data_IF_896684919326
#
_entry.id   IF_896684919326
#
_cell.length_a   1.000
_cell.length_b   1.000
_cell.length_c   1.000
_cell.angle_alpha   90.00
_cell.angle_beta   90.00
_cell.angle_gamma   90.00
#
_symmetry.space_group_name_H-M   'P 1'
#
loop_
_entity.id
_entity.type
_entity.pdbx_description
1 polymer ?
#
# COMPACT_ATOMS: atom_id res chain seq x y z
N UNK A 1 -12.90 6.88 -5.19
CA UNK A 1 -11.84 6.01 -4.22
C UNK A 1 -13.00 5.42 -3.50
N UNK A 2 -13.74 6.71 -2.53
CA UNK A 2 -14.59 6.19 -1.32
C UNK A 2 -14.77 4.66 -0.99
N UNK A 3 -15.34 4.18 -2.41
CA UNK A 3 -15.52 2.61 -2.25
C UNK A 3 -15.18 1.51 -2.32
N UNK A 4 -13.77 1.15 -2.49
CA UNK A 4 -12.90 0.45 -2.99
C UNK A 4 -12.20 0.05 -1.07
N UNK A 5 -12.40 1.09 -0.23
CA UNK A 5 -10.86 0.76 0.65
C UNK A 5 -11.69 0.41 1.73
N UNK A 6 -13.12 0.80 2.12
CA UNK A 6 -14.08 1.32 3.34
C UNK A 6 -13.48 2.69 4.09
N UNK A 7 -14.15 3.15 4.76
CA UNK A 7 -14.20 4.39 5.87
C UNK A 7 -13.37 4.45 6.35
N UNK A 8 -12.34 5.28 6.54
CA UNK A 8 -11.00 5.68 7.14
C UNK A 8 -9.78 4.48 7.00
N UNK A 9 -9.99 4.10 5.73
CA UNK A 9 -8.71 3.35 5.31
C UNK A 9 -7.52 4.26 5.13
N UNK A 10 -5.88 4.05 5.36
CA UNK A 10 -4.95 5.21 5.06
C UNK A 10 -5.02 5.42 3.72
N UNK A 11 -4.84 6.38 2.83
CA UNK A 11 -4.66 6.62 1.95
C UNK A 11 -3.01 6.76 1.69
N UNK A 12 -2.67 6.36 0.62
CA UNK A 12 -1.37 6.69 0.21
C UNK A 12 -1.08 8.26 0.03
N UNK A 13 0.44 8.55 0.55
CA UNK A 13 0.46 10.18 -0.07
C UNK A 13 -0.36 11.43 1.21
N UNK A 14 -0.87 10.24 1.86
CA UNK A 14 -1.47 11.68 3.30
C UNK A 14 -0.72 11.57 4.17
N UNK A 15 -0.58 13.35 4.79
CA UNK A 15 0.15 13.98 5.24
C UNK A 15 1.55 14.08 4.55
N UNK A 16 2.22 13.62 3.60
CA UNK A 16 3.63 13.42 3.11
C UNK A 16 3.52 15.06 1.63
N UNK A 17 4.61 15.13 1.87
CA UNK A 17 5.09 15.86 0.58
C UNK A 17 5.21 15.59 -0.70
N UNK A 18 5.13 13.93 -0.58
CA UNK A 18 5.30 13.38 -1.94
C UNK A 18 3.88 13.37 -2.83
N UNK A 19 4.12 13.47 -4.13
CA UNK A 19 3.66 13.41 -5.16
C UNK A 19 3.34 11.93 -5.66
N UNK A 20 1.32 11.65 -4.93
CA UNK A 20 0.87 10.26 -5.52
C UNK A 20 0.03 10.30 -6.55
N UNK A 21 0.07 9.82 -7.48
CA UNK A 21 -1.21 10.12 -8.66
C UNK A 21 -1.75 8.36 -8.49
N UNK A 22 -3.33 7.97 -8.59
CA UNK A 22 -3.87 6.89 -8.81
C UNK A 22 -4.09 6.60 -9.66
N UNK A 23 -3.11 5.57 -10.31
CA UNK A 23 -3.58 5.15 -11.64
C UNK A 23 -4.78 4.18 -12.54
N UNK A 24 -5.59 3.66 -10.88
CA UNK A 24 -6.36 2.44 -11.18
C UNK A 24 -6.59 2.09 -9.20
N UNK A 25 -7.93 1.48 -9.29
CA UNK A 25 -8.11 1.04 -8.10
C UNK A 25 -9.40 -0.28 -8.36
N UNK A 26 -9.02 -1.18 -7.28
CA UNK A 26 -10.39 -2.14 -7.46
C UNK A 26 -10.02 -2.96 -5.92
N UNK A 27 -11.66 -3.39 -6.20
CA UNK A 27 -11.72 -4.20 -4.90
C UNK A 27 -11.79 -6.02 -5.05
N UNK A 28 -11.14 -6.26 -4.05
CA UNK A 28 -10.92 -7.93 -3.75
C UNK A 28 -11.33 -8.57 -2.73
N UNK A 29 -11.12 -9.83 -2.78
CA UNK A 29 -11.24 -10.16 -1.66
C UNK A 29 -10.10 -11.35 -1.59
N UNK A 30 -9.55 -11.49 -0.24
CA UNK A 30 -8.68 -12.20 0.00
C UNK A 30 -8.98 -12.97 1.26
N UNK A 31 -8.54 -14.37 1.01
CA UNK A 31 -8.90 -15.28 2.62
C UNK A 31 -10.40 -14.73 3.32
N UNK A 32 -11.65 -14.85 2.46
CA UNK A 32 -13.06 -14.20 2.84
C UNK A 32 -13.09 -12.75 3.32
N UNK A 33 -12.27 -12.07 2.82
CA UNK A 33 -12.23 -10.33 3.77
C UNK A 33 -11.84 -9.21 2.44
N UNK A 34 -13.06 -8.59 2.63
CA UNK A 34 -12.82 -7.13 1.39
C UNK A 34 -11.16 -6.66 1.98
N UNK A 35 -10.39 -6.36 0.61
CA UNK A 35 -9.20 -5.80 0.41
C UNK A 35 -9.44 -4.79 -0.79
N UNK A 36 -9.01 -3.54 -1.07
CA UNK A 36 -8.62 -2.84 -1.84
C UNK A 36 -7.29 -2.86 -2.27
N UNK A 37 -7.24 -2.84 -3.76
CA UNK A 37 -5.59 -2.93 -4.39
C UNK A 37 -5.49 -1.62 -5.43
N UNK A 38 -4.71 -0.74 -5.48
CA UNK A 38 -4.90 0.31 -5.39
C UNK A 38 -3.55 0.32 -6.58
N UNK A 39 -3.29 1.57 -7.48
CA UNK A 39 -2.20 1.01 -8.83
C UNK A 39 -2.21 2.90 -8.46
N UNK A 40 -0.72 3.14 -8.13
CA UNK A 40 -0.12 4.15 -7.70
C UNK A 40 0.86 4.75 -8.53
N UNK A 41 1.16 5.80 -8.98
CA UNK A 41 2.82 6.53 -9.78
C UNK A 41 3.17 7.63 -8.48
N UNK A 42 4.22 7.25 -8.62
CA UNK A 42 5.01 7.80 -7.21
C UNK A 42 6.41 7.99 -7.91
N UNK A 43 6.64 9.44 -8.29
CA UNK A 43 7.41 9.70 -9.19
C UNK A 43 7.31 9.45 -10.44
N UNK A 44 8.31 8.08 -10.44
CA UNK A 44 8.39 7.65 -12.26
C UNK A 44 8.20 6.39 -11.77
N UNK A 45 8.02 5.37 -10.25
CA UNK A 45 7.62 4.49 -9.98
C UNK A 45 6.11 3.90 -10.20
N UNK A 46 5.74 2.78 -10.68
CA UNK A 46 4.77 2.15 -10.43
C UNK A 46 4.00 1.03 -9.40
N UNK A 47 3.43 1.74 -8.48
CA UNK A 47 3.78 0.98 -6.86
C UNK A 47 1.97 0.48 -6.75
N UNK A 48 2.17 -0.89 -6.37
CA UNK A 48 0.93 -1.42 -6.29
C UNK A 48 0.60 -1.23 -4.51
N UNK A 49 -0.84 -0.84 -4.07
CA UNK A 49 -0.67 -1.04 -2.78
C UNK A 49 -1.69 -1.74 -2.47
N UNK A 50 -1.94 -2.42 -1.51
CA UNK A 50 -2.76 -3.18 -0.96
C UNK A 50 -3.33 -2.97 0.50
N UNK A 51 -4.38 -3.03 1.06
CA UNK A 51 -5.21 -2.59 1.99
C UNK A 51 -6.05 -3.57 2.49
N UNK A 52 -6.31 -3.85 3.50
CA UNK A 52 -7.25 -4.63 4.25
C UNK A 52 -7.46 -4.86 5.93
N UNK A 53 -8.35 -4.99 6.35
CA UNK A 53 -8.39 -4.69 7.97
C UNK A 53 -7.38 -5.99 8.05
N UNK A 54 -6.93 -5.81 8.87
CA UNK A 54 -5.97 -6.41 9.84
C UNK A 54 -6.81 -7.49 10.83
N UNK A 55 -6.17 -8.83 10.85
CA UNK A 55 -5.96 -10.08 11.52
C UNK A 55 -5.10 -10.20 12.42
N UNK A 56 -5.57 -10.44 13.93
CA UNK A 56 -4.63 -10.78 15.07
C UNK A 56 -3.43 -10.01 14.80
N UNK A 57 -2.40 -10.40 15.72
CA UNK A 57 -0.85 -10.11 15.31
C UNK A 57 -0.02 -9.98 14.11
N UNK A 58 -0.54 -9.04 13.64
CA UNK A 58 0.19 -8.77 12.04
C UNK A 58 1.58 -7.76 12.42
N UNK A 59 2.74 -7.96 11.60
CA UNK A 59 3.56 -7.28 11.97
C UNK A 59 3.96 -5.97 11.97
N UNK A 60 4.37 -4.85 12.98
CA UNK A 60 4.40 -3.86 13.20
C UNK A 60 5.33 -3.26 11.17
N UNK A 61 6.24 -4.16 11.03
CA UNK A 61 6.87 -4.05 10.00
C UNK A 61 7.22 -4.84 9.37
N UNK A 62 7.54 -5.31 8.45
CA UNK A 62 8.11 -6.28 7.27
C UNK A 62 8.08 -6.30 5.95
N UNK A 63 9.60 -6.31 5.48
CA UNK A 63 10.13 -5.72 3.61
C UNK A 63 10.63 -7.22 3.76
N UNK A 64 10.38 -7.16 2.27
CA UNK A 64 10.96 -8.14 1.39
C UNK A 64 11.34 -7.75 0.26
N UNK A 65 12.93 -8.19 -0.33
CA UNK A 65 12.93 -8.04 -1.65
C UNK A 65 12.67 -9.46 -2.59
N UNK A 66 12.17 -9.33 -4.00
CA UNK A 66 12.02 -10.33 -4.57
C UNK A 66 12.82 -10.02 -6.15
N UNK A 67 13.55 -10.32 -6.29
CA UNK A 67 13.89 -10.23 -7.75
C UNK A 67 14.44 -8.39 -7.14
N UNK A 68 14.06 -7.60 -8.35
CA UNK A 68 13.77 -6.54 -9.36
C UNK A 68 12.23 -5.71 -7.76
N UNK A 69 11.90 -5.88 -7.42
CA UNK A 69 10.56 -5.80 -6.67
C UNK A 69 11.00 -5.72 -5.21
N UNK A 70 10.26 -4.46 -4.89
CA UNK A 70 10.14 -4.67 -2.77
C UNK A 70 9.31 -4.46 -2.17
N UNK A 71 8.54 -5.51 -1.59
CA UNK A 71 7.38 -5.34 -0.75
C UNK A 71 7.89 -4.86 0.59
N UNK A 72 6.52 -4.13 0.83
CA UNK A 72 6.93 -3.89 2.45
C UNK A 72 5.45 -3.78 3.17
N UNK A 73 5.04 -4.61 4.37
CA UNK A 73 3.68 -4.66 4.79
C UNK A 73 4.24 -3.90 6.31
N UNK A 74 2.99 -3.29 6.56
CA UNK A 74 3.37 -2.49 7.87
C UNK A 74 1.38 -3.09 8.28
N UNK A 75 1.28 -2.21 10.06
CA UNK A 75 0.07 -2.32 10.17
C UNK A 75 -0.20 -0.34 10.50
N UNK A 76 -1.45 -0.43 10.46
CA UNK A 76 -1.99 1.62 10.54
C UNK A 76 -2.86 1.31 10.75
N UNK A 77 -3.63 1.55 12.44
CA UNK A 77 -4.71 1.38 12.87
C UNK A 77 -5.14 -0.23 12.68
N UNK A 78 -6.47 -0.10 12.68
CA UNK A 78 -6.89 -1.32 12.01
C UNK A 78 -7.06 -2.02 10.34
N UNK A 79 -5.70 -1.58 9.90
CA UNK A 79 -5.55 -2.02 8.68
C UNK A 79 -3.93 -2.40 8.59
N UNK A 80 -3.89 -3.75 7.48
CA UNK A 80 -3.09 -4.27 7.16
C UNK A 80 -2.56 -3.30 5.80
N UNK A 81 -1.46 -3.08 5.33
CA UNK A 81 -1.37 -2.14 4.37
C UNK A 81 0.01 -2.96 4.02
N UNK A 82 0.34 -3.09 2.45
CA UNK A 82 1.17 -3.96 1.88
C UNK A 82 1.74 -2.76 0.42
N UNK A 83 2.45 -2.32 0.27
CA UNK A 83 3.06 -1.69 -0.91
C UNK A 83 3.94 -2.49 -1.37
N UNK A 84 3.99 -2.62 -3.00
CA UNK A 84 5.13 -3.45 -4.03
C UNK A 84 5.74 -2.58 -4.68
N UNK A 85 6.53 -2.13 -5.42
CA UNK A 85 7.30 -1.17 -6.47
C UNK A 85 8.70 -1.60 -6.52
N UNK A 86 9.32 -1.51 -7.07
CA UNK A 86 10.60 -1.51 -8.21
C UNK A 86 11.44 -0.93 -6.71
N UNK A 87 12.70 -1.74 -6.67
CA UNK A 87 13.60 -2.09 -5.45
C UNK A 87 14.55 -0.83 -5.58
N UNK A 88 14.73 -0.84 -6.77
CA UNK A 88 15.71 0.47 -7.37
C UNK A 88 15.13 2.14 -6.90
N UNK A 89 13.83 1.93 -6.87
CA UNK A 89 12.93 3.37 -6.47
C UNK A 89 13.00 3.17 -4.92
N UNK A 90 12.81 2.21 -4.14
CA UNK A 90 12.27 1.99 -2.88
C UNK A 90 12.76 3.42 -1.87
N UNK A 91 13.95 3.74 -1.68
CA UNK A 91 14.12 4.93 -1.06
C UNK A 91 13.10 5.93 -1.39
N UNK A 92 12.55 6.07 -2.57
CA UNK A 92 12.01 7.74 -3.23
C UNK A 92 10.38 7.42 -2.51
N UNK A 93 10.20 5.92 -3.14
CA UNK A 93 8.34 5.47 -3.22
C UNK A 93 7.74 5.02 -1.58
N UNK A 94 8.76 4.62 -1.10
CA UNK A 94 8.87 5.02 0.39
C UNK A 94 8.41 5.72 1.50
N UNK A 95 8.82 7.02 1.41
CA UNK A 95 8.17 8.41 1.53
C UNK A 95 6.77 9.10 1.33
N UNK A 96 5.99 7.62 0.75
CA UNK A 96 5.03 8.45 0.87
C UNK A 96 4.06 7.76 1.75
N UNK A 97 4.48 6.51 2.29
CA UNK A 97 3.15 5.57 2.66
C UNK A 97 4.16 5.59 4.85
N UNK A 98 4.45 6.80 5.14
CA UNK A 98 4.58 7.27 6.47
C UNK A 98 3.83 7.51 7.27
#
# INVERSE_FOLDING_TARGET
>A
MIGAVGKGAPLPGEGTAVSVAVIGARRLEILNRAAALIRLRIGDDDISYLVQHARGIAPERSERVDGALRAIAWRRGPFTLIAVGPDAGAASWRAAFR
#
